data_IF_882659757439
#
_entry.id   IF_882659757439
#
_cell.length_a   1.000
_cell.length_b   1.000
_cell.length_c   1.000
_cell.angle_alpha   90.00
_cell.angle_beta   90.00
_cell.angle_gamma   90.00
#
_symmetry.space_group_name_H-M   'P 1'
#
loop_
_entity.id
_entity.type
_entity.pdbx_description
1 polymer ?
#
# COMPACT_ATOMS: atom_id res chain seq x y z
N UNK A 1 -4.37 11.94 -20.68
CA UNK A 1 -3.24 10.81 -21.34
C UNK A 1 -3.77 9.47 -21.28
N UNK A 2 -3.85 8.59 -22.01
CA UNK A 2 -4.19 7.06 -22.11
C UNK A 2 -3.37 6.07 -23.00
N UNK A 3 -2.85 5.51 -22.17
CA UNK A 3 -1.66 4.49 -22.44
C UNK A 3 -2.17 2.54 -22.16
N UNK A 4 -1.47 1.71 -22.97
CA UNK A 4 -2.07 0.38 -22.79
C UNK A 4 -1.43 -0.27 -21.41
N UNK A 5 -1.07 -0.63 -20.56
CA UNK A 5 -0.33 -1.46 -20.03
C UNK A 5 -0.69 -3.16 -20.54
N UNK A 6 -0.05 -3.55 -21.36
CA UNK A 6 -0.16 -5.06 -21.62
C UNK A 6 -1.94 -5.00 -22.68
N UNK A 7 -2.88 -5.73 -21.95
CA UNK A 7 -3.83 -5.72 -21.94
C UNK A 7 -5.26 -4.34 -21.34
N UNK A 8 -4.47 -3.81 -20.50
CA UNK A 8 -5.77 -2.97 -19.71
C UNK A 8 -5.31 -2.04 -20.52
N UNK A 9 -6.52 -1.12 -20.64
CA UNK A 9 -6.70 0.35 -21.15
C UNK A 9 -6.67 0.91 -19.66
N UNK A 10 -5.22 2.36 -19.65
CA UNK A 10 -5.10 2.80 -18.11
C UNK A 10 -5.31 4.40 -18.96
N UNK A 11 -6.20 5.47 -18.27
CA UNK A 11 -5.91 6.60 -18.08
C UNK A 11 -5.46 7.17 -16.94
N UNK A 12 -3.77 8.03 -17.47
CA UNK A 12 -3.30 9.07 -16.43
C UNK A 12 -3.70 10.17 -16.20
N UNK A 13 -3.99 10.28 -15.04
CA UNK A 13 -4.84 11.78 -14.47
C UNK A 13 -3.17 12.36 -14.02
N UNK A 14 -2.94 13.89 -14.60
CA UNK A 14 -1.81 14.07 -13.88
C UNK A 14 -2.12 15.77 -14.10
N UNK A 15 -3.28 16.31 -13.55
CA UNK A 15 -3.21 17.49 -13.05
C UNK A 15 -4.20 17.66 -12.31
N UNK A 16 -4.31 18.76 -11.28
CA UNK A 16 -5.01 18.58 -10.19
C UNK A 16 -6.64 19.06 -9.98
N UNK A 17 -6.68 19.04 -10.85
CA UNK A 17 -7.94 20.10 -12.06
C UNK A 17 -8.61 18.63 -12.35
N UNK A 18 -8.21 17.38 -13.06
CA UNK A 18 -8.69 15.99 -13.59
C UNK A 18 -8.58 15.56 -12.08
N UNK A 19 -7.60 15.16 -11.16
CA UNK A 19 -7.85 14.49 -9.96
C UNK A 19 -9.17 15.39 -8.97
N UNK A 20 -9.13 16.42 -9.04
CA UNK A 20 -10.36 16.61 -8.30
C UNK A 20 -11.61 15.75 -9.45
N UNK A 21 -12.00 16.15 -10.19
CA UNK A 21 -13.05 14.98 -10.70
C UNK A 21 -13.08 13.31 -10.47
N UNK A 22 -11.93 13.57 -10.73
CA UNK A 22 -11.78 11.79 -9.97
C UNK A 22 -12.14 11.15 -8.54
N UNK A 23 -11.85 12.04 -7.72
CA UNK A 23 -11.36 11.91 -6.74
C UNK A 23 -12.27 12.35 -5.66
N UNK A 24 -12.72 13.46 -6.55
CA UNK A 24 -14.11 14.28 -5.46
C UNK A 24 -15.67 14.19 -5.76
N UNK A 25 -15.52 14.48 -7.21
CA UNK A 25 -16.60 14.64 -8.43
C UNK A 25 -17.15 13.55 -8.62
N UNK A 26 -16.21 12.47 -9.04
CA UNK A 26 -16.79 10.98 -9.30
C UNK A 26 -16.02 10.28 -8.75
N UNK A 27 -15.89 9.82 -7.27
CA UNK A 27 -15.36 9.39 -6.14
C UNK A 27 -15.80 8.04 -6.54
N UNK A 28 -17.33 7.55 -5.89
CA UNK A 28 -18.23 6.71 -6.01
C UNK A 28 -17.54 5.88 -7.60
N UNK A 29 -17.76 6.30 -8.71
CA UNK A 29 -17.67 5.87 -9.76
C UNK A 29 -16.34 5.31 -9.77
N UNK A 30 -15.36 5.83 -9.39
CA UNK A 30 -13.93 5.66 -9.41
C UNK A 30 -13.56 4.51 -8.24
N UNK A 31 -14.12 4.52 -7.09
CA UNK A 31 -14.31 3.80 -6.04
C UNK A 31 -13.53 2.60 -5.94
N UNK A 32 -13.68 1.87 -6.91
CA UNK A 32 -13.58 0.42 -6.74
C UNK A 32 -12.09 0.00 -7.54
N UNK A 33 -11.18 -0.59 -7.29
CA UNK A 33 -9.87 -1.12 -7.71
C UNK A 33 -10.33 -1.77 -8.33
N UNK A 34 -9.32 -2.06 -9.76
CA UNK A 34 -9.39 -3.36 -11.15
C UNK A 34 -8.56 -4.81 -10.35
N UNK A 35 -9.42 -5.72 -10.56
CA UNK A 35 -9.08 -7.03 -10.08
C UNK A 35 -7.85 -7.22 -10.45
N UNK A 36 -6.87 -7.64 -9.67
CA UNK A 36 -5.43 -7.79 -9.31
C UNK A 36 -6.06 -9.39 -9.31
N UNK A 37 -5.39 -10.38 -9.89
CA UNK A 37 -4.68 -11.94 -9.41
C UNK A 37 -3.98 -11.77 -7.99
N UNK A 38 -2.98 -11.05 -7.67
CA UNK A 38 -2.22 -11.37 -6.49
C UNK A 38 -3.22 -10.70 -5.43
N UNK A 39 -4.19 -9.52 -5.87
CA UNK A 39 -5.12 -9.43 -4.34
C UNK A 39 -6.19 -10.17 -4.46
N UNK A 40 -6.50 -11.49 -4.98
CA UNK A 40 -7.41 -12.76 -4.63
C UNK A 40 -6.53 -13.25 -3.47
N UNK A 41 -5.34 -13.89 -3.79
CA UNK A 41 -4.52 -14.16 -2.95
C UNK A 41 -3.89 -14.19 -1.86
N UNK A 42 -3.25 -12.60 -1.69
CA UNK A 42 -2.89 -12.00 -0.62
C UNK A 42 -4.44 -11.42 -0.01
N UNK A 43 -5.15 -10.98 -0.30
CA UNK A 43 -6.60 -9.92 0.40
C UNK A 43 -7.84 -11.43 0.98
N UNK A 44 -7.43 -12.65 0.63
CA UNK A 44 -8.59 -13.21 1.40
C UNK A 44 -9.60 -13.38 -0.24
N UNK A 45 -9.23 -13.25 -1.08
CA UNK A 45 -10.48 -13.35 -2.41
C UNK A 45 -10.53 -11.71 -1.75
N UNK A 46 -10.04 -10.83 -2.28
CA UNK A 46 -10.59 -9.51 -2.08
C UNK A 46 -11.14 -8.90 -1.33
N UNK A 47 -11.42 -9.34 -0.19
CA UNK A 47 -11.83 -8.85 1.48
C UNK A 47 -11.15 -8.15 2.08
N UNK A 48 -10.40 -7.18 1.58
CA UNK A 48 -9.66 -6.12 2.18
C UNK A 48 -10.32 -5.14 2.11
N UNK A 49 -9.66 -3.81 3.27
CA UNK A 49 -9.80 -2.60 2.66
C UNK A 49 -9.60 -1.94 1.62
N UNK A 50 -8.45 -2.22 1.11
CA UNK A 50 -7.15 -2.02 0.32
C UNK A 50 -7.85 -2.37 -1.53
N UNK A 51 -8.24 -3.93 -1.42
CA UNK A 51 -8.72 -4.16 -2.87
C UNK A 51 -10.22 -4.58 -3.20
N UNK A 52 -10.83 -4.83 -2.07
CA UNK A 52 -12.13 -4.50 -1.89
C UNK A 52 -13.02 -3.71 -2.76
N UNK A 53 -13.94 -4.51 -3.59
CA UNK A 53 -14.69 -3.57 -4.53
C UNK A 53 -15.73 -2.48 -4.27
N UNK A 54 -16.14 -1.63 -4.07
CA UNK A 54 -16.70 -0.19 -3.59
C UNK A 54 -18.06 -1.07 -3.57
N UNK A 55 -18.55 -0.98 -1.86
CA UNK A 55 -19.72 -1.70 -1.89
C UNK A 55 -20.27 -1.05 -0.17
N UNK A 56 -21.73 -1.98 0.38
CA UNK A 56 -21.39 -2.29 1.99
C UNK A 56 -20.83 -2.51 2.73
N UNK A 57 -20.10 -3.97 2.04
CA UNK A 57 -18.99 -4.55 2.98
C UNK A 57 -17.51 -3.50 2.98
N UNK A 58 -17.04 -2.47 2.22
CA UNK A 58 -16.13 -1.84 1.88
C UNK A 58 -16.02 -0.80 2.73
N UNK A 59 -17.82 -0.19 2.76
CA UNK A 59 -17.84 1.11 3.80
C UNK A 59 -17.97 0.60 5.18
N UNK A 60 -18.32 -0.35 5.03
CA UNK A 60 -18.86 -1.31 6.81
C UNK A 60 -17.24 -1.41 7.27
N UNK A 61 -16.23 -1.52 6.94
CA UNK A 61 -15.03 -2.26 7.08
C UNK A 61 -13.91 -0.74 7.11
N UNK A 62 -14.47 0.08 6.34
CA UNK A 62 -13.86 1.54 6.15
C UNK A 62 -13.98 2.20 7.56
N UNK A 63 -15.48 1.90 8.06
CA UNK A 63 -15.96 3.00 9.21
C UNK A 63 -15.51 2.11 10.02
N UNK A 64 -15.02 0.87 10.54
CA UNK A 64 -14.77 0.26 11.37
C UNK A 64 -13.23 0.43 11.32
N UNK A 65 -12.50 0.41 10.90
CA UNK A 65 -11.06 0.81 10.45
C UNK A 65 -10.75 2.28 11.35
N UNK A 66 -11.27 3.23 10.50
CA UNK A 66 -11.50 4.66 10.86
C UNK A 66 -11.64 4.76 12.28
N UNK A 67 -12.92 4.23 13.18
CA UNK A 67 -13.12 3.98 14.52
C UNK A 67 -12.20 3.44 15.43
N UNK A 68 -11.94 2.41 14.51
CA UNK A 68 -11.30 1.72 15.78
C UNK A 68 -9.88 1.82 15.66
N UNK A 69 -8.88 2.13 14.76
CA UNK A 69 -7.43 1.84 14.44
C UNK A 69 -7.42 3.27 14.09
N UNK A 70 -7.77 4.07 13.66
CA UNK A 70 -7.34 5.19 12.69
C UNK A 70 -7.39 6.82 13.49
N UNK A 71 -8.63 6.52 14.63
CA UNK A 71 -9.36 7.73 15.23
C UNK A 71 -8.36 8.27 16.23
N UNK A 72 -8.24 9.44 16.22
CA UNK A 72 -7.61 10.78 17.06
C UNK A 72 -7.22 10.19 18.39
N UNK A 73 -8.14 9.45 19.23
CA UNK A 73 -7.93 9.12 20.40
C UNK A 73 -7.25 7.85 20.06
N UNK A 74 -7.05 6.39 19.49
CA UNK A 74 -6.58 5.73 18.92
C UNK A 74 -4.93 5.83 18.74
N UNK A 75 -4.86 6.71 17.97
CA UNK A 75 -3.46 7.65 17.35
C UNK A 75 -2.61 8.73 19.01
N UNK A 76 -3.69 8.91 19.70
CA UNK A 76 -2.93 8.93 20.71
C UNK A 76 -2.34 8.10 21.53
N UNK A 77 -3.63 6.82 21.60
CA UNK A 77 -2.79 6.05 22.57
C UNK A 77 -1.84 5.22 22.12
N UNK A 78 -1.58 4.97 20.60
CA UNK A 78 -0.37 4.48 20.02
C UNK A 78 0.78 5.34 20.08
N UNK A 79 0.82 6.61 20.50
CA UNK A 79 1.95 7.41 20.63
C UNK A 79 3.17 6.78 20.70
N UNK A 80 3.28 6.27 22.53
CA UNK A 80 4.75 5.69 22.97
C UNK A 80 5.10 4.40 22.22
N UNK A 81 4.30 3.40 21.66
CA UNK A 81 4.71 2.95 20.86
C UNK A 81 5.42 2.93 19.53
N UNK A 82 4.77 4.05 18.99
CA UNK A 82 5.44 4.78 17.82
C UNK A 82 6.77 5.83 17.99
N UNK A 83 6.93 5.85 18.71
CA UNK A 83 7.83 6.86 19.24
C UNK A 83 9.08 6.01 19.61
N UNK A 84 8.35 4.98 20.26
CA UNK A 84 9.92 3.63 20.81
C UNK A 84 10.48 3.11 19.36
N UNK A 85 9.59 2.39 18.25
CA UNK A 85 9.49 2.13 16.98
C UNK A 85 10.84 2.91 16.40
N UNK A 86 10.26 4.30 15.96
CA UNK A 86 11.00 5.29 15.27
C UNK A 86 12.10 5.57 15.85
N UNK A 87 12.54 5.62 17.10
CA UNK A 87 13.91 5.73 17.98
C UNK A 87 14.79 4.34 17.62
N UNK A 88 14.19 2.79 17.76
CA UNK A 88 14.67 1.85 17.43
C UNK A 88 15.32 1.78 16.38
N UNK A 89 14.53 2.20 14.96
CA UNK A 89 15.18 2.46 13.72
C UNK A 89 16.24 2.97 13.62
N UNK A 90 15.75 4.87 13.94
CA UNK A 90 16.79 5.39 14.11
C UNK A 90 18.22 4.51 14.41
N UNK A 91 18.65 4.18 15.80
CA UNK A 91 19.58 3.41 15.94
C UNK A 91 19.89 2.58 15.63
N UNK A 92 19.22 1.71 14.87
CA UNK A 92 19.43 0.81 13.61
C UNK A 92 20.94 1.58 12.29
N UNK A 93 19.75 2.40 12.12
CA UNK A 93 20.79 3.22 10.70
C UNK A 93 21.99 3.93 11.42
N UNK A 94 21.96 4.25 12.60
CA UNK A 94 22.98 4.77 12.85
C UNK A 94 24.01 3.48 13.22
N UNK A 95 23.75 2.44 13.60
CA UNK A 95 25.10 1.41 13.78
C UNK A 95 25.06 0.96 12.75
N UNK A 96 23.94 0.76 11.33
CA UNK A 96 24.17 0.41 10.14
C UNK A 96 25.48 1.40 9.44
N UNK A 97 25.22 2.85 9.85
CA UNK A 97 26.39 4.01 9.33
C UNK A 97 28.01 4.27 9.64
N UNK A 98 27.79 3.56 11.07
CA UNK A 98 28.95 3.62 11.76
C UNK A 98 29.90 2.13 12.14
N UNK A 99 29.22 1.47 10.87
CA UNK A 99 30.14 0.01 10.75
C UNK A 99 29.48 -0.91 11.64
N UNK A 100 28.93 -0.62 12.90
CA UNK A 100 28.83 -1.58 13.79
C UNK A 100 27.40 -2.59 14.12
N UNK A 101 27.00 -3.15 12.67
CA UNK A 101 25.82 -4.11 12.97
C UNK A 101 25.90 -5.20 11.27
N UNK A 102 25.89 -6.65 12.06
CA UNK A 102 26.00 -7.64 11.37
C UNK A 102 24.46 -8.33 11.70
N UNK A 103 23.59 -7.66 11.82
CA UNK A 103 21.95 -7.73 12.38
C UNK A 103 20.92 -7.93 11.29
N UNK A 104 20.40 -8.79 11.09
CA UNK A 104 19.35 -9.38 10.22
C UNK A 104 18.05 -9.84 10.54
N UNK A 105 17.80 -8.85 11.60
CA UNK A 105 16.31 -9.18 12.27
C UNK A 105 15.32 -8.82 11.82
N UNK A 106 15.40 -8.15 10.37
CA UNK A 106 14.17 -8.17 9.50
C UNK A 106 14.24 -8.88 7.64
N UNK A 107 14.38 -10.09 7.97
CA UNK A 107 14.57 -10.67 6.51
C UNK A 107 13.54 -10.63 5.66
N UNK A 108 12.83 -9.74 5.01
CA UNK A 108 11.43 -9.07 4.55
C UNK A 108 11.81 -9.93 3.31
N UNK A 109 13.05 -10.29 2.76
CA UNK A 109 13.23 -10.88 1.57
C UNK A 109 12.62 -12.26 1.02
N UNK A 110 12.40 -13.20 1.98
CA UNK A 110 11.60 -14.64 1.18
C UNK A 110 10.39 -13.84 1.42
N UNK A 111 9.83 -13.24 1.97
CA UNK A 111 8.28 -12.72 1.77
C UNK A 111 8.23 -11.87 0.39
N UNK A 112 9.45 -10.75 0.10
CA UNK A 112 9.12 -10.28 -1.09
C UNK A 112 9.42 -11.28 -2.40
N UNK A 113 10.03 -11.94 -2.17
CA UNK A 113 10.13 -12.94 -2.89
C UNK A 113 9.23 -13.90 -3.68
N UNK A 114 8.43 -14.29 -2.25
CA UNK A 114 7.54 -15.39 -2.35
C UNK A 114 6.06 -14.44 -3.44
N UNK A 115 6.09 -12.84 -2.70
CA UNK A 115 4.67 -12.03 -3.44
C UNK A 115 5.14 -12.13 -4.70
N UNK A 116 6.64 -11.53 -5.35
CA UNK A 116 7.51 -11.68 -6.89
C UNK A 116 6.82 -12.97 -7.39
N UNK A 117 7.49 -14.60 -6.66
CA UNK A 117 6.91 -15.14 -7.63
C UNK A 117 5.68 -15.71 -7.66
N UNK A 118 4.57 -14.98 -6.83
CA UNK A 118 3.35 -15.60 -6.66
C UNK A 118 2.37 -13.93 -8.08
N UNK A 119 3.05 -12.68 -7.94
CA UNK A 119 2.80 -11.62 -9.03
C UNK A 119 3.17 -11.69 -10.54
N UNK A 120 4.07 -13.20 -10.45
CA UNK A 120 4.92 -13.37 -12.07
C UNK A 120 4.96 -12.47 -13.24
N UNK A 121 3.99 -11.57 -12.72
CA UNK A 121 4.07 -10.32 -14.09
C UNK A 121 3.65 -8.95 -13.74
N UNK A 122 3.56 -8.67 -12.04
CA UNK A 122 3.55 -7.32 -12.14
C UNK A 122 4.34 -6.90 -11.05
N UNK A 123 5.11 -5.74 -11.38
CA UNK A 123 6.32 -4.97 -10.72
C UNK A 123 5.04 -4.36 -10.08
N UNK A 124 5.09 -4.03 -8.64
CA UNK A 124 4.83 -3.43 -7.88
C UNK A 124 5.17 -2.14 -8.27
N UNK A 125 6.17 -1.59 -8.35
CA UNK A 125 6.25 -0.22 -8.87
C UNK A 125 5.61 0.91 -10.16
N UNK A 126 5.37 0.07 -10.70
CA UNK A 126 4.23 0.71 -11.87
C UNK A 126 2.84 1.09 -11.12
N UNK A 127 2.47 0.69 -9.84
CA UNK A 127 1.66 1.76 -9.49
C UNK A 127 1.49 2.09 -8.30
N UNK A 128 2.63 1.89 -7.60
CA UNK A 128 2.95 2.53 -6.49
C UNK A 128 4.66 3.34 -6.67
N UNK A 129 4.78 4.25 -7.03
CA UNK A 129 5.97 5.42 -7.42
C UNK A 129 6.95 5.54 -5.86
N UNK A 130 6.19 5.81 -4.71
CA UNK A 130 7.72 5.42 -3.25
C UNK A 130 8.82 4.15 -3.67
N UNK A 131 7.85 3.13 -4.50
CA UNK A 131 8.52 1.33 -4.20
C UNK A 131 9.55 1.41 -5.59
N UNK A 132 9.28 2.35 -6.30
CA UNK A 132 10.29 2.38 -7.32
C UNK A 132 11.77 2.13 -7.21
N UNK A 133 12.49 3.04 -6.61
CA UNK A 133 14.14 2.67 -6.18
C UNK A 133 14.37 1.50 -5.81
N UNK A 134 13.80 0.72 -5.32
CA UNK A 134 13.68 -0.63 -4.64
C UNK A 134 14.17 -1.80 -5.60
N UNK A 135 13.89 -1.37 -7.02
CA UNK A 135 14.17 -2.28 -8.10
C UNK A 135 13.64 -3.80 -7.50
N UNK A 136 12.05 -3.86 -7.64
CA UNK A 136 11.54 -4.80 -7.55
C UNK A 136 11.70 -6.49 -8.75
N UNK A 137 12.28 -6.20 -10.01
CA UNK A 137 12.09 -6.91 -10.57
C UNK A 137 12.78 -8.96 -10.41
#
# INVERSE_FOLDING_TARGET
MSIRLGNVPTIVVSSPEAAKLFLETHDVVFASRPKLQFADYVSYGNKGLVFAPYGSYWRTVRKWCTLQLLSSLKVELFERIRRREVESLADQINRVRSGKSKDDKFDLKPLIQESLKLSRHFNIADYVTFLAPLDLQ
#
